data_IF_421069765420
#
_entry.id   IF_421069765420
#
_cell.length_a   1.000
_cell.length_b   1.000
_cell.length_c   1.000
_cell.angle_alpha   90.00
_cell.angle_beta   90.00
_cell.angle_gamma   90.00
#
_symmetry.space_group_name_H-M   'P 1'
#
loop_
_entity.id
_entity.type
_entity.pdbx_description
1 polymer ?
#
# COMPACT_ATOMS: atom_id res chain seq x y z
N UNK A 1 -13.53 -6.63 -20.03
CA UNK A 1 -12.61 -8.03 -19.74
C UNK A 1 -10.79 -7.06 -20.65
N UNK A 2 -11.41 -6.49 -21.28
CA UNK A 2 -9.55 -5.97 -21.64
C UNK A 2 -9.11 -5.20 -21.15
N UNK A 3 -10.18 -3.96 -20.12
CA UNK A 3 -10.01 -2.22 -19.84
C UNK A 3 -9.51 -3.08 -18.22
N UNK A 4 -10.00 -3.86 -17.42
CA UNK A 4 -9.34 -4.58 -16.09
C UNK A 4 -7.36 -5.15 -16.19
N UNK A 5 -7.73 -6.02 -17.71
CA UNK A 5 -6.15 -6.29 -17.74
C UNK A 5 -5.53 -4.99 -17.97
N UNK A 6 -6.12 -3.86 -19.16
CA UNK A 6 -4.99 -2.81 -19.21
C UNK A 6 -4.72 -2.18 -17.43
N UNK A 7 -5.52 -2.40 -17.00
CA UNK A 7 -5.74 -1.26 -15.69
C UNK A 7 -4.54 -2.32 -14.89
N UNK A 8 -4.61 -3.55 -14.56
CA UNK A 8 -3.73 -4.80 -14.28
C UNK A 8 -2.58 -4.24 -14.75
N UNK A 9 -2.23 -4.52 -15.90
CA UNK A 9 -0.59 -4.24 -16.40
C UNK A 9 -0.34 -2.72 -16.45
N UNK A 10 -1.21 -1.38 -16.05
CA UNK A 10 -0.54 -0.50 -15.80
C UNK A 10 -0.20 -0.51 -14.38
N UNK A 11 -1.09 -0.66 -13.03
CA UNK A 11 -0.70 -0.99 -12.00
C UNK A 11 0.58 -2.13 -11.45
N UNK A 12 1.14 -2.86 -12.70
CA UNK A 12 1.85 -3.83 -12.01
C UNK A 12 3.23 -2.75 -12.93
N UNK A 13 3.23 -2.05 -14.15
CA UNK A 13 4.13 -1.66 -14.21
C UNK A 13 4.35 -0.30 -13.73
N UNK A 14 3.70 0.26 -13.00
CA UNK A 14 3.70 1.26 -12.10
C UNK A 14 4.62 0.50 -10.28
N UNK A 15 3.79 -0.08 -9.89
CA UNK A 15 4.43 -0.87 -8.62
C UNK A 15 6.08 -1.45 -8.92
N UNK A 16 5.97 -2.30 -9.78
CA UNK A 16 7.37 -2.29 -10.39
C UNK A 16 8.54 -1.19 -9.94
N UNK A 17 8.28 -0.60 -10.21
CA UNK A 17 8.76 0.61 -10.13
C UNK A 17 9.66 0.91 -8.35
N UNK A 18 8.90 0.22 -7.74
CA UNK A 18 9.32 0.56 -6.26
C UNK A 18 9.76 -0.65 -5.28
N UNK A 19 10.84 -0.81 -4.57
CA UNK A 19 11.38 -1.43 -4.03
C UNK A 19 10.42 -1.90 -2.99
N UNK A 20 10.48 -3.19 -2.02
CA UNK A 20 9.88 -4.13 -1.24
C UNK A 20 10.21 -2.90 0.07
N UNK A 21 11.52 -2.13 0.17
CA UNK A 21 11.90 -1.54 1.51
C UNK A 21 10.82 -0.06 1.67
N UNK A 22 10.56 0.27 -0.35
CA UNK A 22 9.87 1.77 -0.36
C UNK A 22 8.74 1.32 0.57
N UNK A 23 7.59 0.05 0.32
CA UNK A 23 6.63 -0.06 0.43
C UNK A 23 6.48 -0.62 2.13
N UNK A 24 7.55 -1.21 2.65
CA UNK A 24 7.56 -1.34 4.06
C UNK A 24 7.61 -0.03 4.54
N UNK A 25 8.91 1.06 4.13
CA UNK A 25 8.71 2.39 4.50
C UNK A 25 7.38 2.74 5.02
N UNK A 26 6.79 3.28 4.06
CA UNK A 26 4.96 3.36 3.89
C UNK A 26 3.90 2.16 4.47
N UNK A 27 4.22 1.58 4.72
CA UNK A 27 3.63 0.22 5.89
C UNK A 27 3.77 1.22 6.71
N UNK A 28 5.27 1.39 7.42
CA UNK A 28 5.63 1.45 9.00
C UNK A 28 4.89 3.37 9.16
N UNK A 29 5.38 4.21 8.06
CA UNK A 29 4.83 5.48 8.15
C UNK A 29 3.59 5.48 8.29
N UNK A 30 2.76 4.92 7.92
CA UNK A 30 0.96 5.04 7.92
C UNK A 30 0.52 4.59 9.33
N UNK A 31 1.03 3.65 9.35
CA UNK A 31 0.80 2.84 10.61
C UNK A 31 1.24 3.53 11.94
N UNK A 32 2.23 3.48 11.83
CA UNK A 32 2.13 5.29 12.60
C UNK A 32 1.21 6.27 12.84
N UNK A 33 1.36 6.71 12.01
CA UNK A 33 0.44 8.04 11.51
C UNK A 33 -1.08 7.75 12.15
N UNK A 34 -1.60 6.08 12.34
CA UNK A 34 -2.94 5.58 12.47
C UNK A 34 -2.76 5.62 14.15
N UNK A 35 -2.05 5.21 14.19
CA UNK A 35 -1.98 4.59 15.84
C UNK A 35 -1.29 6.25 16.64
N UNK A 36 -0.55 7.15 16.14
CA UNK A 36 -0.77 8.90 16.08
C UNK A 36 -1.99 9.36 16.49
N UNK A 37 -2.67 9.15 15.85
CA UNK A 37 -4.45 9.38 15.23
C UNK A 37 -5.10 9.04 16.57
N UNK A 38 -5.14 7.39 16.59
CA UNK A 38 -5.76 6.76 17.69
C UNK A 38 -5.75 7.33 18.76
N UNK A 39 -4.34 7.63 19.12
CA UNK A 39 -3.69 8.30 20.68
C UNK A 39 -4.42 9.57 21.04
N UNK A 40 -4.47 10.49 19.93
CA UNK A 40 -4.42 11.65 20.46
C UNK A 40 -5.96 12.57 20.08
N UNK A 41 -6.52 12.13 19.17
CA UNK A 41 -7.53 12.48 18.41
C UNK A 41 -9.50 11.48 18.97
N UNK A 42 -9.38 12.10 20.44
CA UNK A 42 -10.88 10.99 21.08
C UNK A 42 -11.43 10.88 19.74
N UNK A 43 -12.33 9.47 19.70
CA UNK A 43 -13.35 8.66 18.88
C UNK A 43 -12.78 8.36 17.38
N UNK A 44 -11.31 9.05 17.16
CA UNK A 44 -10.99 8.39 16.22
C UNK A 44 -10.46 7.09 16.41
N UNK A 45 -11.37 6.35 14.72
CA UNK A 45 -11.48 4.87 14.37
C UNK A 45 -11.15 4.94 12.88
N UNK A 46 -10.13 4.53 12.21
CA UNK A 46 -10.00 5.11 10.62
C UNK A 46 -9.75 3.58 10.35
N UNK A 47 -10.83 2.44 10.02
CA UNK A 47 -10.90 1.71 8.97
C UNK A 47 -9.64 1.92 7.79
N UNK A 48 -9.98 3.00 6.80
CA UNK A 48 -9.62 3.02 5.60
C UNK A 48 -7.71 2.71 5.78
N UNK A 49 -7.21 4.18 6.82
CA UNK A 49 -6.11 4.16 7.44
C UNK A 49 -5.56 2.67 7.56
N UNK A 50 -5.84 1.67 8.70
CA UNK A 50 -5.40 0.61 8.45
C UNK A 50 -5.50 -0.29 7.36
N UNK A 51 -6.73 -0.11 6.61
CA UNK A 51 -6.76 -0.98 5.08
C UNK A 51 -5.38 -0.21 4.47
N UNK A 52 -5.32 0.80 4.37
CA UNK A 52 -4.28 1.48 3.41
C UNK A 52 -3.07 1.00 3.77
N UNK A 53 -2.48 0.97 5.06
CA UNK A 53 -1.47 0.01 5.59
C UNK A 53 -1.32 -1.19 5.60
N UNK A 54 -2.23 -1.62 5.63
CA UNK A 54 -2.64 -3.67 5.27
C UNK A 54 -2.23 -3.67 3.58
N UNK A 55 -2.83 -2.63 2.70
CA UNK A 55 -1.93 -2.68 1.32
C UNK A 55 -0.69 -2.56 1.41
N UNK A 56 0.23 -1.82 1.57
CA UNK A 56 1.44 -1.43 1.69
C UNK A 56 2.19 -2.64 2.17
N UNK A 57 2.10 -3.21 3.36
CA UNK A 57 2.29 -4.63 3.43
C UNK A 57 2.19 -5.51 2.70
N UNK A 58 0.92 -5.76 2.59
CA UNK A 58 0.63 -6.97 1.50
C UNK A 58 1.72 -6.65 0.17
N UNK A 59 2.18 -5.61 0.01
CA UNK A 59 2.89 -5.26 -1.50
C UNK A 59 4.35 -5.32 -1.36
N UNK A 60 4.83 -5.76 -0.40
CA UNK A 60 6.16 -5.90 -0.06
C UNK A 60 6.37 -7.34 -0.34
N UNK A 61 5.21 -8.62 -0.07
CA UNK A 61 5.38 -9.78 -0.64
C UNK A 61 4.89 -10.64 -2.30
N UNK A 62 4.26 -9.36 -3.05
CA UNK A 62 3.98 -9.42 -3.98
C UNK A 62 5.07 -9.35 -5.26
N UNK A 63 5.35 -10.13 -6.08
CA UNK A 63 6.05 -10.52 -7.64
C UNK A 63 5.73 -9.68 -8.11
N UNK A 64 5.94 -8.20 -8.65
CA UNK A 64 6.11 -7.57 -9.60
C UNK A 64 7.17 -7.71 -10.64
N UNK A 65 6.56 -8.55 -12.04
CA UNK A 65 7.61 -9.20 -12.59
C UNK A 65 8.23 -7.74 -13.57
N UNK A 66 9.16 -7.21 -13.47
CA UNK A 66 9.53 -6.43 -14.72
C UNK A 66 9.22 -6.99 -15.74
N UNK A 67 7.98 -6.51 -16.56
CA UNK A 67 7.45 -6.54 -17.86
C UNK A 67 9.04 -5.97 -19.33
N UNK A 68 9.30 -7.05 -19.67
CA UNK A 68 10.19 -7.26 -20.66
C UNK A 68 10.07 -6.25 -21.66
#
# INVERSE_FOLDING_TARGET
MNELKAMNAAASRFLSQFSRKQFFLAFAVITAANYWLAYNVSGYKSVYLAMVGGFFFGMMFAKFEPNK
#
